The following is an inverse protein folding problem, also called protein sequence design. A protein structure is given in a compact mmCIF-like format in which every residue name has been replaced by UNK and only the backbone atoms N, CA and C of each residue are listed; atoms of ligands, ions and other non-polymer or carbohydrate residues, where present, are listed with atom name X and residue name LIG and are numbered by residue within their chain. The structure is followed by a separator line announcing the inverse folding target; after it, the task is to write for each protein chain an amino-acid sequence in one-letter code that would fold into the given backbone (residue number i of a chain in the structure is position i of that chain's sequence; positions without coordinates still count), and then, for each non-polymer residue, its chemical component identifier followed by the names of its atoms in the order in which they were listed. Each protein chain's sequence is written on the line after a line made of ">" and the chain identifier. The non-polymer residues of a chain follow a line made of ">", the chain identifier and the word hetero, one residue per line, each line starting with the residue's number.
data_IF_952095258536
#
_entry.id   IF_952095258536
#
_cell.length_a   1.000
_cell.length_b   1.000
_cell.length_c   1.000
_cell.angle_alpha   90.00
_cell.angle_beta   90.00
_cell.angle_gamma   90.00
#
_symmetry.space_group_name_H-M   'P 1'
#
loop_
_entity.id
_entity.type
_entity.pdbx_description
1 polymer ?
#
# COMPACT_ATOMS: atom_id res chain seq x y z
N UNK A 1 -4.34 -5.32 -24.28
CA UNK A 1 -3.38 -5.03 -22.87
C UNK A 1 -1.92 -5.82 -24.09
N UNK A 2 -0.92 -5.14 -24.19
CA UNK A 2 0.06 -5.68 -24.81
C UNK A 2 0.64 -6.71 -23.54
N UNK A 3 1.21 -7.75 -24.54
CA UNK A 3 1.73 -9.06 -24.32
C UNK A 3 2.85 -8.85 -22.79
N UNK A 4 3.48 -7.79 -23.49
CA UNK A 4 4.77 -7.00 -22.58
C UNK A 4 4.29 -6.21 -20.81
N UNK A 5 3.46 -5.69 -21.29
CA UNK A 5 3.31 -5.24 -19.75
C UNK A 5 2.84 -6.05 -18.67
N UNK A 6 1.88 -6.94 -19.19
CA UNK A 6 1.90 -8.54 -18.56
C UNK A 6 3.02 -9.34 -17.83
N UNK A 7 4.12 -9.43 -19.00
CA UNK A 7 5.05 -10.25 -18.89
C UNK A 7 6.09 -9.42 -17.41
N UNK A 8 6.06 -7.83 -18.08
CA UNK A 8 6.91 -7.27 -17.38
C UNK A 8 6.56 -6.86 -15.55
N UNK A 9 5.13 -7.22 -15.44
CA UNK A 9 4.70 -7.39 -13.97
C UNK A 9 5.14 -8.77 -13.34
N UNK A 10 5.09 -10.02 -14.22
CA UNK A 10 5.48 -11.06 -13.80
C UNK A 10 7.13 -11.27 -13.31
N UNK A 11 7.42 -10.95 -14.70
CA UNK A 11 9.07 -10.41 -14.08
C UNK A 11 9.33 -9.67 -12.85
N UNK A 12 9.21 -8.68 -12.90
CA UNK A 12 9.48 -8.10 -11.39
C UNK A 12 8.45 -8.90 -10.25
N UNK A 13 7.47 -9.19 -10.38
CA UNK A 13 6.89 -9.81 -9.52
C UNK A 13 7.56 -10.97 -8.93
N UNK A 14 8.49 -11.94 -10.11
CA UNK A 14 8.91 -12.96 -9.73
C UNK A 14 10.63 -12.79 -9.00
N UNK A 15 11.32 -11.75 -9.19
CA UNK A 15 12.27 -10.90 -8.98
C UNK A 15 12.20 -10.64 -7.55
N UNK A 16 11.17 -9.77 -7.44
CA UNK A 16 11.33 -9.68 -5.94
C UNK A 16 10.42 -10.73 -5.07
N UNK A 17 10.40 -11.15 -5.29
CA UNK A 17 9.44 -12.80 -4.50
C UNK A 17 10.85 -13.53 -4.05
N UNK A 18 11.58 -13.54 -4.88
CA UNK A 18 13.06 -14.31 -4.96
C UNK A 18 13.80 -13.76 -4.25
N UNK A 19 13.91 -12.08 -4.03
CA UNK A 19 14.93 -11.36 -3.19
C UNK A 19 14.26 -11.68 -1.62
N UNK A 20 12.47 -11.95 -1.60
CA UNK A 20 12.54 -12.22 -0.63
C UNK A 20 12.34 -12.92 0.20
N UNK A 21 12.53 -14.53 -0.01
CA UNK A 21 12.79 -15.73 0.01
C UNK A 21 14.33 -15.57 0.67
N UNK A 22 14.82 -15.04 0.81
CA UNK A 22 16.60 -14.42 1.08
C UNK A 22 16.11 -13.97 2.68
N UNK A 23 15.37 -13.69 2.75
CA UNK A 23 14.70 -12.75 4.37
C UNK A 23 13.96 -13.45 5.50
N UNK A 24 13.41 -14.36 5.00
CA UNK A 24 12.15 -15.22 5.89
C UNK A 24 12.65 -15.39 7.12
N UNK A 25 13.77 -15.69 7.78
CA UNK A 25 14.36 -16.27 9.20
C UNK A 25 13.33 -15.84 9.92
N UNK A 26 12.98 -14.15 10.15
CA UNK A 26 11.77 -13.64 10.94
C UNK A 26 10.97 -13.15 11.27
N UNK A 27 10.08 -13.60 9.95
CA UNK A 27 9.28 -12.78 9.61
C UNK A 27 7.91 -13.93 9.13
N UNK A 28 7.02 -14.19 9.73
CA UNK A 28 5.75 -15.22 8.67
C UNK A 28 4.98 -14.04 7.92
N UNK A 29 4.43 -15.00 7.16
CA UNK A 29 3.29 -13.83 6.57
C UNK A 29 2.41 -14.86 5.87
N UNK A 30 1.08 -14.75 6.31
CA UNK A 30 0.10 -15.17 5.66
C UNK A 30 -1.13 -14.26 4.32
N UNK A 31 -1.68 -15.45 3.67
CA UNK A 31 -2.76 -14.27 3.22
C UNK A 31 -3.51 -14.34 3.49
N UNK A 32 -4.83 -13.31 3.42
CA UNK A 32 -6.17 -12.59 3.59
C UNK A 32 -7.24 -11.98 1.97
N UNK A 33 -8.15 -12.22 2.63
CA UNK A 33 -8.93 -11.75 1.30
C UNK A 33 -10.18 -10.72 1.81
N UNK A 34 -10.12 -9.32 1.27
CA UNK A 34 -10.74 -8.10 1.38
C UNK A 34 -11.91 -8.51 0.63
N UNK A 35 -13.54 -9.04 0.95
CA UNK A 35 -14.35 -8.63 0.04
C UNK A 35 -14.42 -7.22 -0.31
N UNK A 36 -15.33 -6.83 -1.29
CA UNK A 36 -15.52 -5.59 -2.12
C UNK A 36 -16.56 -6.04 -2.54
N UNK A 37 -17.38 -4.64 -3.15
CA UNK A 37 -18.59 -5.31 -3.47
C UNK A 37 -18.94 -5.95 -4.68
N UNK A 38 -17.92 -6.07 -5.75
CA UNK A 38 -17.89 -6.44 -6.84
C UNK A 38 -16.67 -7.23 -7.48
N UNK A 39 -15.75 -7.37 -6.26
CA UNK A 39 -14.44 -8.08 -6.34
C UNK A 39 -13.68 -8.37 -4.92
N UNK A 40 -12.73 -9.23 -4.96
CA UNK A 40 -11.83 -9.76 -3.81
C UNK A 40 -10.55 -8.38 -4.20
N UNK A 41 -10.28 -8.50 -2.75
CA UNK A 41 -8.83 -7.33 -2.56
C UNK A 41 -7.75 -8.53 -2.16
N UNK A 42 -6.94 -9.23 -2.40
CA UNK A 42 -5.65 -9.96 -2.01
C UNK A 42 -5.35 -8.71 -0.81
N UNK A 43 -4.86 -9.74 0.31
CA UNK A 43 -4.01 -8.45 1.36
C UNK A 43 -2.94 -10.05 2.11
N UNK A 44 -1.95 -8.95 2.16
CA UNK A 44 -1.48 -10.70 2.59
C UNK A 44 -0.62 -9.51 3.98
N UNK A 45 -0.66 -10.24 5.27
CA UNK A 45 -0.28 -9.73 6.54
C UNK A 45 0.90 -10.13 6.87
N UNK A 46 1.43 -9.42 7.11
CA UNK A 46 3.13 -9.68 8.03
C UNK A 46 3.53 -9.73 8.89
N UNK A 47 4.46 -10.91 9.51
CA UNK A 47 4.31 -10.58 11.42
C UNK A 47 5.63 -10.94 12.02
N UNK A 48 6.43 -10.18 13.06
CA UNK A 48 8.00 -10.98 13.48
C UNK A 48 7.36 -12.42 13.99
N UNK A 49 7.92 -13.43 13.63
CA UNK A 49 8.11 -14.68 13.82
C UNK A 49 7.91 -15.20 15.18
N UNK A 50 8.26 -14.38 16.38
CA UNK A 50 8.45 -14.58 17.94
C UNK A 50 7.38 -13.78 18.45
N UNK A 51 6.12 -14.18 19.19
CA UNK A 51 5.25 -14.29 20.23
C UNK A 51 5.77 -12.88 20.18
N UNK A 52 4.87 -11.95 20.89
CA UNK A 52 5.34 -11.26 22.00
C UNK A 52 3.61 -10.89 23.33
N UNK A 53 4.34 -10.42 24.02
CA UNK A 53 3.09 -10.31 25.31
C UNK A 53 2.28 -8.63 25.04
N UNK A 54 2.48 -8.37 24.43
CA UNK A 54 2.09 -6.38 23.88
C UNK A 54 1.36 -6.14 22.77
N UNK A 55 0.41 -5.56 22.23
CA UNK A 55 -0.19 -5.24 21.09
C UNK A 55 1.12 -4.34 20.46
N UNK A 56 0.93 -4.77 18.79
CA UNK A 56 1.49 -4.76 17.92
C UNK A 56 0.78 -3.89 17.28
N UNK A 57 1.73 -2.33 17.00
CA UNK A 57 0.91 -1.64 16.00
C UNK A 57 0.86 -1.87 14.37
N UNK A 58 -0.34 -1.80 13.91
CA UNK A 58 -0.95 -2.06 12.46
C UNK A 58 -0.19 -0.82 11.77
N UNK A 59 0.09 -1.57 10.45
CA UNK A 59 0.61 -1.00 9.49
C UNK A 59 0.27 -1.24 8.19
N UNK A 60 -0.72 -0.31 7.32
CA UNK A 60 -1.47 -0.71 6.34
C UNK A 60 -0.15 0.40 5.35
N UNK A 61 0.36 -1.16 4.80
CA UNK A 61 1.51 -0.97 3.38
C UNK A 61 0.97 -0.76 2.30
N UNK A 62 1.39 0.72 1.58
CA UNK A 62 0.01 0.85 -0.01
C UNK A 62 1.76 0.70 -0.93
N UNK A 63 1.75 -0.38 -1.88
CA UNK A 63 2.92 -0.51 -2.63
C UNK A 63 3.26 0.31 -3.55
N UNK A 64 4.68 0.58 -4.66
CA UNK A 64 4.90 1.50 -5.81
C UNK A 64 4.48 0.42 -7.04
N UNK A 65 5.28 0.96 -8.15
CA UNK A 65 5.03 0.68 -9.15
C UNK A 65 4.06 1.23 -10.27
N UNK A 66 4.87 2.50 -10.23
CA UNK A 66 3.87 3.51 -11.18
C UNK A 66 2.04 3.47 -11.28
N UNK A 67 1.49 3.06 -10.13
CA UNK A 67 0.07 2.36 -10.28
C UNK A 67 -0.49 1.28 -11.16
N UNK A 68 0.60 1.21 -11.68
CA UNK A 68 0.71 -0.41 -13.62
C UNK A 68 1.30 -1.53 -12.68
N UNK A 69 1.91 -1.67 -12.08
CA UNK A 69 2.75 -2.43 -11.67
C UNK A 69 3.10 -3.08 -9.75
N UNK A 70 3.54 -3.56 -9.59
CA UNK A 70 3.37 -4.23 -8.06
C UNK A 70 2.52 -5.35 -7.69
N UNK A 71 2.05 -5.78 -6.73
CA UNK A 71 1.27 -6.62 -6.02
C UNK A 71 1.60 -6.65 -4.29
N UNK A 72 1.32 -7.48 -3.33
CA UNK A 72 1.37 -7.43 -1.80
C UNK A 72 2.47 -7.90 -1.34
N UNK A 73 3.51 -8.39 -2.58
CA UNK A 73 5.05 -8.70 -2.27
C UNK A 73 5.60 -6.97 -2.79
N UNK A 74 5.66 -6.29 -3.23
CA UNK A 74 6.35 -5.56 -4.00
C UNK A 74 7.31 -4.64 -3.38
N UNK A 75 6.68 -4.18 -2.07
CA UNK A 75 7.68 -3.34 -1.59
C UNK A 75 8.29 -3.92 -0.30
N UNK A 76 8.26 -5.05 -0.09
CA UNK A 76 8.84 -5.84 0.60
C UNK A 76 9.90 -5.84 1.98
N UNK A 77 10.59 -4.99 1.50
CA UNK A 77 11.91 -3.87 1.77
C UNK A 77 11.53 -3.45 3.07
N UNK A 78 10.25 -2.27 2.60
CA UNK A 78 9.97 -1.38 3.48
C UNK A 78 9.11 -2.37 4.13
N UNK A 79 8.52 -3.69 4.43
CA UNK A 79 7.73 -4.21 5.01
C UNK A 79 8.75 -5.11 6.29
N UNK A 80 9.67 -4.99 5.34
CA UNK A 80 11.18 -5.58 6.87
C UNK A 80 11.27 -4.99 7.72
N UNK A 81 11.35 -3.78 7.20
CA UNK A 81 12.01 -2.63 7.90
C UNK A 81 10.91 -2.04 9.31
N UNK A 82 9.42 -2.08 8.77
CA UNK A 82 8.39 -1.83 9.76
C UNK A 82 8.19 -3.39 11.06
N UNK A 83 8.27 -4.23 10.12
CA UNK A 83 8.40 -5.96 10.88
C UNK A 83 9.34 -6.58 11.62
N UNK A 84 11.16 -5.76 10.92
CA UNK A 84 11.80 -6.70 12.18
C UNK A 84 12.44 -5.13 13.17
N UNK A 85 12.38 -4.08 12.87
CA UNK A 85 12.82 -3.25 13.22
C UNK A 85 11.69 -2.33 14.63
N UNK A 86 11.15 -2.02 14.15
CA UNK A 86 9.32 -1.88 14.66
C UNK A 86 8.34 -2.68 15.52
N UNK A 87 8.89 -4.02 15.50
CA UNK A 87 7.76 -5.08 15.68
C UNK A 87 6.45 -5.03 15.81
N UNK A 88 5.81 -4.53 14.43
CA UNK A 88 4.47 -3.84 13.56
C UNK A 88 4.22 -5.50 13.01
N UNK A 89 2.74 -5.24 13.01
CA UNK A 89 1.69 -6.31 12.10
C UNK A 89 1.96 -5.43 10.72
N UNK A 90 2.58 -5.82 10.02
CA UNK A 90 2.05 -5.23 8.42
C UNK A 90 1.09 -5.38 7.10
N UNK A 91 0.06 -4.93 7.31
CA UNK A 91 -0.99 -5.08 5.77
C UNK A 91 -0.63 -4.85 5.04
N UNK A 92 -0.22 -5.52 3.30
CA UNK A 92 -0.13 -5.11 2.47
C UNK A 92 -1.16 -5.43 1.48
N UNK A 93 -1.25 -4.86 0.13
CA UNK A 93 -2.51 -5.06 -0.55
C UNK A 93 -2.60 -4.97 -1.96
N UNK A 94 -3.14 -6.07 -2.64
CA UNK A 94 -2.75 -6.22 -4.21
C UNK A 94 -3.82 -5.36 -4.94
N UNK A 95 -3.66 -4.17 -4.75
CA UNK A 95 -4.77 -3.15 -5.50
C UNK A 95 -4.63 -2.97 -6.90
N UNK A 96 -6.17 -2.78 -7.67
CA UNK A 96 -6.07 -2.42 -9.03
C UNK A 96 -5.29 -1.92 -9.86
N UNK A 97 -4.51 -2.58 -11.02
CA UNK A 97 -3.68 -1.66 -11.76
C UNK A 97 -4.10 -0.80 -12.83
N UNK A 98 -3.55 -0.19 -13.61
CA UNK A 98 -3.29 0.60 -14.37
C UNK A 98 -3.27 -0.52 -15.69
N UNK A 99 -3.56 -0.04 -17.03
CA UNK A 99 -4.72 0.90 -16.96
C UNK A 99 -5.94 -0.30 -17.14
N UNK A 100 -6.31 -1.41 -16.50
CA UNK A 100 -7.06 -2.30 -16.35
C UNK A 100 -7.84 -1.43 -16.01
N UNK A 101 -7.75 -0.84 -14.48
CA UNK A 101 -8.50 0.18 -13.53
C UNK A 101 -7.69 1.11 -13.12
N UNK A 102 -8.00 2.28 -13.70
CA UNK A 102 -7.93 3.93 -13.70
C UNK A 102 -8.09 4.18 -12.29
N UNK A 103 -8.11 5.84 -11.73
CA UNK A 103 -8.62 5.93 -10.87
C UNK A 103 -10.02 6.42 -10.78
N UNK A 104 -11.37 6.19 -10.11
CA UNK A 104 -10.40 6.06 -8.64
C UNK A 104 -10.30 4.48 -7.77
N UNK A 105 -10.39 3.45 -9.07
CA UNK A 105 -10.40 2.01 -8.65
C UNK A 105 -8.96 1.60 -7.19
N UNK A 106 -7.98 2.18 -8.20
CA UNK A 106 -6.67 1.53 -6.87
C UNK A 106 -7.43 2.33 -5.58
N UNK A 107 -7.45 3.64 -5.97
CA UNK A 107 -8.15 4.56 -4.22
C UNK A 107 -9.08 3.58 -3.38
N UNK A 108 -10.17 3.26 -4.22
CA UNK A 108 -10.78 2.18 -3.47
C UNK A 108 -10.97 1.22 -2.97
N UNK A 109 -9.59 0.25 -3.54
CA UNK A 109 -9.86 -0.55 -2.89
C UNK A 109 -8.46 -0.63 -1.58
N UNK A 110 -7.69 0.70 -1.60
CA UNK A 110 -6.79 1.27 -0.85
C UNK A 110 -7.90 1.50 0.88
N UNK A 111 -8.90 2.51 0.66
CA UNK A 111 -9.92 2.63 1.09
C UNK A 111 -10.43 1.69 1.71
N UNK A 112 -11.37 0.62 1.05
CA UNK A 112 -11.78 -0.70 1.35
C UNK A 112 -11.38 -1.61 2.69
N UNK A 113 -9.88 -1.61 2.27
CA UNK A 113 -8.80 -2.42 2.86
C UNK A 113 -8.27 -1.46 4.48
N UNK A 114 -8.78 -0.29 4.57
CA UNK A 114 -8.41 0.77 5.37
C UNK A 114 -9.68 0.57 6.54
N UNK A 115 -10.95 0.72 5.85
CA UNK A 115 -11.98 0.03 6.48
C UNK A 115 -11.99 -1.54 7.29
N UNK A 116 -11.49 -2.48 6.63
CA UNK A 116 -11.58 -3.63 7.18
C UNK A 116 -10.48 -3.89 7.91
N UNK A 117 -9.38 -3.38 8.07
CA UNK A 117 -7.97 -3.45 8.70
C UNK A 117 -8.71 -3.30 10.49
N UNK A 118 -9.43 -2.39 10.82
CA UNK A 118 -9.63 -2.46 12.58
C UNK A 118 -10.67 -3.26 12.66
N UNK A 119 -11.55 -3.91 11.75
CA UNK A 119 -13.13 -4.73 12.07
C UNK A 119 -12.02 -6.14 11.60
N UNK A 120 -11.35 -6.72 11.81
CA UNK A 120 -11.16 -8.32 11.30
C UNK A 120 -9.65 -8.62 12.06
N UNK A 121 -9.88 -8.05 13.74
CA UNK A 121 -8.70 -8.90 14.36
C UNK A 121 -8.24 -10.60 13.53
N UNK A 122 -9.54 -11.17 13.88
CA UNK A 122 -9.20 -12.41 13.44
C UNK A 122 -8.35 -13.03 11.83
N UNK A 123 -8.62 -12.23 11.24
CA UNK A 123 -7.92 -12.16 9.67
C UNK A 123 -6.61 -11.67 10.13
N UNK A 124 -6.29 -10.78 10.94
CA UNK A 124 -4.52 -10.09 11.17
C UNK A 124 -4.30 -10.78 11.92
N UNK A 125 -4.74 -11.59 13.16
CA UNK A 125 -4.26 -12.14 14.42
C UNK A 125 -4.96 -13.85 13.86
N UNK A 126 -4.52 -14.69 13.48
CA UNK A 126 -5.44 -16.12 13.32
C UNK A 126 -5.47 -16.94 14.28
N UNK A 127 -4.50 -16.83 15.25
CA UNK A 127 -4.40 -17.38 16.44
C UNK A 127 -5.65 -17.17 17.38
N UNK A 128 -6.53 -16.36 17.44
CA UNK A 128 -7.90 -16.30 18.01
C UNK A 128 -7.15 -15.41 19.42
N UNK A 129 -6.35 -15.02 20.11
CA UNK A 129 -6.16 -14.25 20.82
C UNK A 129 -5.84 -12.81 20.24
N UNK A 130 -6.55 -11.72 20.41
CA UNK A 130 -6.47 -10.17 20.40
C UNK A 130 -4.96 -9.90 21.40
N UNK A 131 -3.81 -10.85 21.82
CA UNK A 131 -2.87 -10.99 22.14
C UNK A 131 -1.82 -9.49 21.59
N UNK A 132 -2.31 -9.00 20.54
CA UNK A 132 -1.52 -7.97 20.18
C UNK A 132 -2.26 -6.88 19.40
N UNK A 133 -3.55 -6.57 19.02
CA UNK A 133 -4.00 -5.04 18.83
C UNK A 133 -4.86 -4.06 19.78
N UNK A 134 -3.92 -3.06 19.96
CA UNK A 134 -4.00 -2.14 21.27
C UNK A 134 -5.61 -1.74 20.74
N UNK A 135 -6.70 -1.56 21.51
CA UNK A 135 -8.26 -1.06 21.35
C UNK A 135 -8.70 0.35 20.68
N UNK A 136 -7.62 1.10 20.82
CA UNK A 136 -7.43 2.20 20.21
C UNK A 136 -6.79 1.91 18.94
N UNK A 137 -7.64 1.40 17.77
CA UNK A 137 -7.44 1.11 16.39
C UNK A 137 -6.47 2.50 15.65
N UNK A 138 -5.67 2.86 15.93
CA UNK A 138 -5.19 3.72 15.07
C UNK A 138 -3.74 2.93 14.38
N UNK A 139 -3.63 3.35 13.15
CA UNK A 139 -3.46 2.37 12.16
C UNK A 139 -2.07 3.36 11.61
N UNK A 140 -1.00 2.62 11.43
CA UNK A 140 0.05 3.46 10.81
C UNK A 140 -0.16 3.24 9.16
N UNK A 141 -0.18 4.47 8.12
CA UNK A 141 -0.30 4.08 6.57
C UNK A 141 1.17 4.33 6.48
N UNK A 142 1.79 3.57 5.65
CA UNK A 142 3.10 3.69 4.48
C UNK A 142 2.56 3.49 3.00
N UNK A 143 3.23 4.44 2.66
CA UNK A 143 3.94 3.52 1.14
C UNK A 143 4.86 4.54 0.20
N UNK A 144 5.19 3.49 -1.14
CA UNK A 144 6.14 3.93 -1.70
C UNK A 144 5.76 4.50 -2.95
N UNK A 145 6.38 5.60 -3.51
CA UNK A 145 6.58 6.20 -4.71
C UNK A 145 4.72 6.40 -5.17
N UNK A 146 4.32 5.77 -5.88
CA UNK A 146 2.70 5.64 -6.59
C UNK A 146 1.48 5.04 -4.94
N UNK A 147 2.14 4.19 -4.89
CA UNK A 147 1.71 4.15 -3.31
C UNK A 147 1.66 4.77 -1.94
N UNK A 148 2.90 5.52 -2.12
CA UNK A 148 3.32 6.77 -1.56
C UNK A 148 1.93 7.99 -1.50
N UNK A 149 1.49 8.32 -2.95
CA UNK A 149 0.55 9.07 -3.16
C UNK A 149 -0.45 8.57 -2.80
N UNK A 150 -1.38 7.25 -2.53
CA UNK A 150 -2.32 6.61 -2.25
C UNK A 150 -2.63 6.46 -0.74
N UNK A 151 -1.19 6.19 0.23
CA UNK A 151 -1.29 6.72 1.26
C UNK A 151 -1.59 8.27 1.81
N UNK A 152 -1.15 9.25 0.60
CA UNK A 152 -1.34 10.69 1.28
C UNK A 152 -2.50 11.06 0.79
N UNK A 153 -3.51 10.49 -0.26
CA UNK A 153 -5.18 10.78 -0.63
C UNK A 153 -5.67 10.12 0.31
N UNK A 154 -5.61 8.82 0.96
CA UNK A 154 -6.26 8.40 1.93
C UNK A 154 -5.98 9.22 3.09
N UNK A 155 -5.16 9.60 3.54
CA UNK A 155 -4.91 10.46 5.33
C UNK A 155 -6.05 12.08 4.60
N UNK A 156 -6.15 12.29 3.18
CA UNK A 156 -6.18 13.70 3.45
C UNK A 156 -8.35 13.29 3.27
N UNK A 157 -8.22 12.17 2.35
CA UNK A 157 -9.82 11.49 2.95
C UNK A 157 -10.25 11.54 4.42
N UNK A 158 -9.26 10.74 5.19
CA UNK A 158 -9.48 10.58 6.58
C UNK A 158 -9.95 11.70 7.17
N UNK A 159 -9.05 13.13 7.22
CA UNK A 159 -9.48 14.37 7.63
C UNK A 159 -10.79 15.01 7.29
N UNK A 160 -11.22 14.60 5.93
CA UNK A 160 -12.06 15.16 5.57
C UNK A 160 -13.71 14.40 5.89
N UNK A 161 -13.28 12.97 6.54
CA UNK A 161 -14.23 12.18 6.69
C UNK A 161 -14.21 12.06 8.75
N UNK A 162 -13.56 13.03 9.03
CA UNK A 162 -13.90 12.83 10.64
C UNK A 162 -13.07 11.44 11.11
N UNK A 163 -11.86 10.75 10.41
CA UNK A 163 -11.92 9.52 10.73
C UNK A 163 -10.25 9.70 10.73
N UNK A 164 -9.45 10.46 11.36
CA UNK A 164 -7.83 11.23 10.86
C UNK A 164 -7.58 10.56 12.55
N UNK A 165 -8.27 10.57 13.55
CA UNK A 165 -7.93 9.88 14.80
C UNK A 165 -7.84 8.35 14.77
N UNK A 166 -7.93 7.70 13.16
CA UNK A 166 -7.96 6.60 13.27
C UNK A 166 -6.35 6.31 12.18
N UNK A 167 -5.65 6.90 12.10
CA UNK A 167 -4.40 7.25 11.55
C UNK A 167 -3.74 8.01 12.41
N UNK A 168 -2.49 6.96 13.00
CA UNK A 168 -1.30 6.91 14.01
C UNK A 168 -0.17 7.95 13.77
N UNK A 169 0.08 7.80 12.23
CA UNK A 169 1.56 8.42 11.40
C UNK A 169 1.12 8.19 10.23
N UNK A 170 1.83 8.99 9.29
CA UNK A 170 1.66 8.94 7.91
C UNK A 170 3.26 9.23 7.24
N UNK A 171 3.78 7.82 6.64
CA UNK A 171 5.11 7.62 5.99
C UNK A 171 5.25 7.27 4.87
N UNK A 172 5.74 8.46 4.36
CA UNK A 172 5.81 8.50 2.73
C UNK A 172 6.69 8.30 2.38
N UNK A 173 7.35 7.32 1.74
CA UNK A 173 8.56 6.97 0.88
C UNK A 173 8.73 7.56 -0.57
N UNK A 174 9.42 8.31 -1.10
CA UNK A 174 9.60 9.13 -2.92
C UNK A 174 8.31 9.57 -2.99
N UNK A 175 7.41 10.35 -2.29
CA UNK A 175 5.81 10.22 -2.50
C UNK A 175 5.75 11.07 -4.15
N UNK A 176 4.73 10.31 -4.85
CA UNK A 176 4.53 10.70 -5.98
C UNK A 176 3.35 11.62 -6.06
N UNK A 177 3.62 12.50 -5.50
CA UNK A 177 2.70 14.07 -4.83
C UNK A 177 2.41 14.72 -5.72
N UNK A 178 3.64 15.47 -7.01
CA UNK A 178 3.25 16.59 -7.29
C UNK A 178 3.17 16.34 -9.34
N UNK A 179 1.97 17.08 -9.44
CA UNK A 179 2.18 17.10 -11.10
C UNK A 179 3.14 17.11 -11.54
N UNK A 180 3.59 16.30 -12.81
CA UNK A 180 5.07 16.70 -13.78
C UNK A 180 5.07 18.11 -14.04
N UNK A 181 3.77 18.26 -14.51
CA UNK A 181 4.24 20.02 -14.42
C UNK A 181 4.82 21.04 -13.44
N UNK A 182 4.30 20.29 -11.85
CA UNK A 182 5.57 21.16 -11.08
C UNK A 182 6.85 20.93 -10.66
N UNK A 183 7.67 20.25 -11.73
CA UNK A 183 8.99 19.84 -11.83
C UNK A 183 9.39 20.87 -12.98
N UNK A 184 9.92 21.62 -12.64
CA UNK A 184 11.01 22.80 -13.60
C UNK A 184 11.93 21.90 -14.52
N UNK A 185 12.68 20.78 -14.07
CA UNK A 185 13.17 19.87 -15.09
C UNK A 185 12.57 18.92 -15.92
N UNK A 186 10.41 18.77 -15.48
CA UNK A 186 10.62 18.36 -16.44
C UNK A 186 9.65 18.97 -17.51
N UNK A 187 9.77 20.10 -17.19
CA UNK A 187 9.13 20.99 -18.94
C UNK A 187 10.21 21.36 -19.36
N UNK A 188 11.12 20.84 -19.02
CA UNK A 188 12.62 20.93 -19.96
C UNK A 188 13.03 19.35 -21.01
N UNK A 189 11.71 18.45 -20.49
CA UNK A 189 12.20 17.19 -21.39
C UNK A 189 10.60 16.36 -21.86
N UNK A 190 10.13 17.23 -23.07
CA UNK A 190 8.91 17.33 -23.59
C UNK A 190 8.35 15.89 -24.27
N UNK A 191 9.80 14.83 -24.43
CA UNK A 191 9.88 13.70 -25.19
C UNK A 191 9.98 12.40 -24.47
N UNK A 192 8.70 12.59 -23.25
CA UNK A 192 8.71 10.95 -22.61
C UNK A 192 7.07 10.38 -23.47
N UNK A 193 7.37 9.25 -23.88
CA UNK A 193 6.01 8.78 -25.07
C UNK A 193 5.65 7.52 -23.98
N UNK A 194 5.77 7.29 -22.27
CA UNK A 194 5.28 6.70 -21.46
C UNK A 194 4.41 7.78 -20.56
N UNK A 195 2.70 8.25 -21.66
CA UNK A 195 2.33 8.90 -20.53
C UNK A 195 0.94 8.05 -19.75
N UNK A 196 1.33 7.52 -18.12
CA UNK A 196 0.55 7.33 -17.38
C UNK A 196 -0.79 8.30 -16.94
N UNK A 197 -0.48 9.10 -16.66
CA UNK A 197 -1.12 10.54 -15.78
C UNK A 197 -1.53 11.94 -16.90
N UNK A 198 -2.84 11.24 -17.64
CA UNK A 198 -3.69 12.12 -18.13
C UNK A 198 -5.12 12.17 -18.05
N UNK A 199 -5.63 11.85 -16.48
CA UNK A 199 -7.19 11.55 -16.64
C UNK A 199 -7.45 12.73 -15.42
N UNK A 200 -8.59 14.03 -15.38
CA UNK A 200 -8.92 14.62 -15.32
C UNK A 200 -9.72 14.57 -13.55
N UNK A 201 -9.33 15.17 -12.45
CA UNK A 201 -9.52 14.36 -10.97
C UNK A 201 -8.95 13.58 -10.35
N UNK A 202 -7.53 13.82 -10.58
CA UNK A 202 -6.73 12.81 -10.27
C UNK A 202 -5.91 13.50 -9.12
N UNK A 203 -5.40 12.66 -7.46
CA UNK A 203 -5.39 13.37 -6.03
C UNK A 203 -4.15 14.12 -6.49
N UNK A 204 -3.12 14.28 -7.47
CA UNK A 204 -2.15 15.45 -7.48
C UNK A 204 -1.98 17.00 -7.03
N UNK A 205 -1.26 17.45 -5.79
CA UNK A 205 -1.62 18.81 -5.54
C UNK A 205 -1.02 19.29 -7.34
N UNK A 206 -2.14 20.36 -7.26
CA UNK A 206 -2.23 21.32 -8.86
C UNK A 206 -1.52 22.50 -8.20
N UNK A 207 -0.54 23.30 -9.01
CA UNK A 207 -0.60 24.69 -8.53
C UNK A 207 -1.80 25.63 -8.37
N UNK A 208 -3.09 25.11 -8.54
CA UNK A 208 -4.20 26.00 -7.57
C UNK A 208 -4.62 25.52 -6.46
N UNK A 209 -4.13 25.14 -5.22
CA UNK A 209 -4.59 25.41 -4.25
C UNK A 209 -4.09 26.41 -3.67
#
# INVERSE_FOLDING_TARGET
>A
MSTDLQQTRAGLNAAVRNIWQQYTHEIVSHEASVPSENHVIPVRVWQPKYPTTHPRDVSLAIHGGGWSMGDEYADSFMVRALVQKLNMTVVTLDYRLSPETTYPGPFQDVLTVFKWVPNRPGAIYPDGESQGARPDHDIFVCGFSAGANLAAALCLWARENKLLSKIRAQILFSPAVCHYKCYSIAQERHDCELKSFYTAGSPLLDREV
#
